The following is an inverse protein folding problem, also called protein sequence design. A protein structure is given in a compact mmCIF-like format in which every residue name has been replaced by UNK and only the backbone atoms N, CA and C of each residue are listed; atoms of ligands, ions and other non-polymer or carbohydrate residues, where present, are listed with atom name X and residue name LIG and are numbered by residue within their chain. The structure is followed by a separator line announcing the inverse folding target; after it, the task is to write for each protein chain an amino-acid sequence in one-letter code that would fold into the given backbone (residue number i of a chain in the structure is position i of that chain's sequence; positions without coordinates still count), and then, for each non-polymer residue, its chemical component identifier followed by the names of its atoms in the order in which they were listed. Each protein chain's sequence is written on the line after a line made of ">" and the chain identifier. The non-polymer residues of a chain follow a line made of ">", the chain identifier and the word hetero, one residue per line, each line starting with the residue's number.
data_IF_781773694419
#
_entry.id   IF_781773694419
#
_cell.length_a   1.000
_cell.length_b   1.000
_cell.length_c   1.000
_cell.angle_alpha   90.00
_cell.angle_beta   90.00
_cell.angle_gamma   90.00
#
_symmetry.space_group_name_H-M   'P 1'
#
loop_
_entity.id
_entity.type
_entity.pdbx_description
1 polymer ?
#
# COMPACT_ATOMS: atom_id res chain seq x y z
N UNK A 1 13.52 -30.89 26.49
CA UNK A 1 12.09 -30.20 26.92
C UNK A 1 12.47 -28.43 26.56
N UNK A 2 13.57 -28.40 27.30
CA UNK A 2 14.08 -26.78 27.04
C UNK A 2 14.50 -26.52 25.29
N UNK A 3 15.06 -27.31 24.94
CA UNK A 3 15.27 -27.39 23.04
C UNK A 3 14.12 -27.21 22.33
N UNK A 4 12.89 -28.08 22.79
CA UNK A 4 11.75 -27.81 22.18
C UNK A 4 11.15 -26.40 22.78
N UNK A 5 11.40 -25.85 23.42
CA UNK A 5 10.54 -24.40 24.45
C UNK A 5 11.16 -23.18 23.70
N UNK A 6 12.84 -23.48 23.71
CA UNK A 6 13.51 -22.66 22.46
C UNK A 6 12.84 -22.45 21.01
N UNK A 7 12.71 -23.60 20.08
CA UNK A 7 12.33 -23.63 19.25
C UNK A 7 10.87 -22.90 18.99
N UNK A 8 9.43 -23.75 20.00
CA UNK A 8 8.63 -22.88 20.24
C UNK A 8 8.38 -21.57 20.26
N UNK A 9 9.41 -20.63 21.35
CA UNK A 9 9.71 -19.70 21.64
C UNK A 9 9.93 -18.88 20.24
N UNK A 10 11.30 -19.27 19.68
CA UNK A 10 11.51 -18.66 18.40
C UNK A 10 10.99 -18.51 17.51
N UNK A 11 10.23 -19.61 17.35
CA UNK A 11 8.64 -19.74 16.48
C UNK A 11 7.82 -18.83 16.56
N UNK A 12 7.06 -18.68 18.20
CA UNK A 12 5.97 -17.70 18.04
C UNK A 12 6.59 -16.29 18.18
N UNK A 13 7.97 -15.84 18.39
CA UNK A 13 8.51 -14.46 18.65
C UNK A 13 8.76 -14.19 16.77
N UNK A 14 8.95 -15.15 15.86
CA UNK A 14 9.15 -14.84 14.44
C UNK A 14 7.60 -14.61 14.20
N UNK A 15 7.04 -15.43 14.52
CA UNK A 15 5.16 -15.17 14.08
C UNK A 15 4.66 -14.30 14.40
N UNK A 16 4.91 -13.29 15.66
CA UNK A 16 4.56 -12.36 16.53
C UNK A 16 4.93 -10.75 16.24
N UNK A 17 6.09 -10.93 15.01
CA UNK A 17 6.87 -9.96 14.06
C UNK A 17 6.33 -9.74 13.10
N UNK A 18 5.46 -10.68 12.30
CA UNK A 18 4.76 -10.02 11.43
C UNK A 18 3.74 -9.43 11.39
N UNK A 19 3.78 -7.98 12.01
CA UNK A 19 2.73 -7.05 11.68
C UNK A 19 3.10 -6.67 9.96
N UNK A 20 2.11 -6.63 9.36
CA UNK A 20 2.28 -6.19 8.04
C UNK A 20 1.79 -4.58 7.93
N UNK A 21 2.46 -3.77 8.30
CA UNK A 21 2.56 -2.19 8.55
C UNK A 21 3.00 -1.98 7.16
N UNK A 22 2.11 -1.03 6.46
CA UNK A 22 2.66 -0.61 5.12
C UNK A 22 4.02 -0.13 5.27
N UNK A 23 4.54 0.18 4.32
CA UNK A 23 5.59 1.60 4.11
C UNK A 23 5.26 3.25 4.20
N UNK A 24 6.19 3.68 4.31
CA UNK A 24 5.35 4.74 5.15
C UNK A 24 5.28 5.91 3.51
N UNK A 25 3.85 6.55 3.39
CA UNK A 25 3.67 6.88 2.73
C UNK A 25 2.46 6.02 1.11
N UNK A 26 3.01 4.99 2.09
CA UNK A 26 1.30 3.79 1.20
C UNK A 26 -0.01 4.05 2.53
N UNK A 27 -0.79 3.48 2.13
CA UNK A 27 -2.18 3.55 2.32
C UNK A 27 -2.63 1.87 2.35
N UNK A 28 -3.27 1.26 3.31
CA UNK A 28 -3.43 0.24 4.03
C UNK A 28 -5.00 -0.14 3.70
N UNK A 29 -5.24 -1.25 2.56
CA UNK A 29 -6.91 -1.45 2.83
C UNK A 29 -6.67 -2.87 2.08
N UNK A 30 -7.72 -3.56 2.71
CA UNK A 30 -8.05 -5.47 2.92
C UNK A 30 -6.60 -6.00 3.30
N UNK A 31 -6.05 -6.44 2.53
CA UNK A 31 -4.72 -7.42 2.70
C UNK A 31 -3.66 -6.82 2.09
N UNK A 32 -3.34 -5.95 2.09
CA UNK A 32 -2.67 -4.69 0.60
C UNK A 32 -2.53 -2.99 1.10
N UNK A 33 -1.13 -2.62 0.40
CA UNK A 33 -0.96 -1.86 0.71
C UNK A 33 -0.87 -0.94 -1.05
N UNK A 34 -1.33 -0.13 -0.88
CA UNK A 34 -1.29 1.15 -2.03
C UNK A 34 -0.82 2.67 -2.17
N UNK A 35 -0.52 2.47 -3.04
CA UNK A 35 0.43 3.98 -3.61
C UNK A 35 -0.58 4.92 -4.44
N UNK A 36 -0.23 5.90 -4.19
CA UNK A 36 -1.06 7.22 -5.04
C UNK A 36 -0.05 8.16 -5.67
N UNK A 37 0.13 7.95 -6.41
CA UNK A 37 1.68 9.12 -7.11
C UNK A 37 0.35 10.63 -7.72
N UNK A 38 1.01 11.44 -7.04
CA UNK A 38 0.98 12.69 -7.77
C UNK A 38 0.91 13.32 -9.33
N UNK A 39 1.85 12.16 -10.25
CA UNK A 39 2.28 11.98 -11.21
C UNK A 39 1.33 11.73 -12.11
N UNK A 40 1.08 12.20 -13.31
CA UNK A 40 0.79 11.13 -14.37
C UNK A 40 1.65 10.22 -15.38
N UNK A 41 0.86 9.29 -15.58
CA UNK A 41 2.18 8.40 -16.27
C UNK A 41 1.50 7.82 -17.67
N UNK A 42 2.21 7.28 -18.60
CA UNK A 42 1.82 6.10 -19.61
C UNK A 42 1.42 4.97 -18.63
N UNK A 43 0.68 4.49 -19.04
CA UNK A 43 0.03 2.66 -18.58
C UNK A 43 1.31 2.05 -18.36
N UNK A 44 2.56 1.75 -19.44
CA UNK A 44 3.52 0.97 -19.56
C UNK A 44 5.09 2.01 -18.14
N UNK A 45 5.13 3.11 -18.18
CA UNK A 45 6.00 3.57 -17.52
C UNK A 45 5.06 3.86 -15.57
N UNK A 46 4.10 3.71 -15.74
CA UNK A 46 3.51 3.47 -14.37
C UNK A 46 3.71 2.12 -13.96
N UNK A 47 3.81 0.68 -14.82
CA UNK A 47 4.08 0.06 -14.48
C UNK A 47 4.92 -0.20 -14.44
N UNK A 48 5.74 0.03 -14.80
CA UNK A 48 7.80 0.46 -14.48
C UNK A 48 8.39 0.70 -13.31
N UNK A 49 7.44 2.03 -13.19
CA UNK A 49 7.89 2.44 -12.24
C UNK A 49 7.25 2.00 -10.86
N UNK A 50 5.94 1.43 -10.22
CA UNK A 50 5.99 0.08 -9.49
C UNK A 50 6.67 -0.77 -9.43
N UNK A 51 7.09 -1.47 -10.58
CA UNK A 51 7.91 -2.53 -10.08
C UNK A 51 9.29 -2.17 -9.74
N UNK A 52 9.86 -0.45 -9.93
CA UNK A 52 10.66 -0.13 -9.59
C UNK A 52 11.23 0.21 -7.79
N UNK A 53 9.25 0.38 -7.35
CA UNK A 53 9.17 0.54 -6.16
C UNK A 53 8.59 -1.24 -5.31
N UNK A 54 9.56 -2.06 -5.90
CA UNK A 54 9.35 -3.54 -5.44
C UNK A 54 7.84 -3.88 -5.48
N UNK A 55 6.76 -3.20 -6.28
CA UNK A 55 5.32 -3.05 -5.88
C UNK A 55 4.59 -3.67 -7.67
N UNK A 56 3.50 -3.60 -7.79
CA UNK A 56 2.73 -3.49 -8.98
C UNK A 56 1.50 -2.56 -8.80
N UNK A 57 1.35 -2.53 -10.45
CA UNK A 57 0.30 -1.48 -10.67
C UNK A 57 -1.02 -2.13 -10.00
N UNK A 58 -1.92 -1.18 -9.64
CA UNK A 58 -3.22 -1.46 -8.65
C UNK A 58 -4.02 -2.37 -9.67
N UNK A 59 -4.10 -3.81 -9.61
CA UNK A 59 -5.49 -4.62 -9.86
C UNK A 59 -6.64 -4.53 -8.93
N UNK A 60 -7.68 -4.03 -9.91
CA UNK A 60 -9.16 -4.08 -8.79
C UNK A 60 -9.55 -5.56 -9.00
N UNK A 61 -9.62 -6.29 -7.67
CA UNK A 61 -9.97 -7.67 -7.81
C UNK A 61 -11.78 -7.24 -7.03
N UNK A 62 -11.82 -6.25 -6.18
CA UNK A 62 -13.29 -6.14 -5.54
C UNK A 62 -14.06 -4.90 -5.42
N UNK A 63 -15.27 -4.90 -5.47
CA UNK A 63 -15.95 -3.62 -5.45
C UNK A 63 -15.73 -2.68 -4.30
N UNK A 64 -15.52 -3.03 -3.15
CA UNK A 64 -14.87 -2.69 -2.16
C UNK A 64 -13.24 -1.78 -2.07
N UNK A 65 -12.52 -2.48 -2.72
CA UNK A 65 -10.62 -1.67 -3.14
C UNK A 65 -11.64 -0.54 -4.13
N UNK A 66 -12.41 -1.01 -5.46
CA UNK A 66 -12.46 -0.16 -6.54
C UNK A 66 -13.30 1.08 -5.70
N UNK A 67 -14.13 0.72 -4.75
CA UNK A 67 -14.53 2.08 -4.38
C UNK A 67 -13.78 2.94 -2.91
N UNK A 68 -13.22 2.11 -2.90
CA UNK A 68 -11.90 2.83 -1.69
C UNK A 68 -10.98 3.58 -2.76
N UNK A 69 -10.31 3.10 -3.75
CA UNK A 69 -9.72 3.97 -4.20
C UNK A 69 -10.13 4.87 -5.39
N UNK A 70 -11.51 5.34 -5.86
CA UNK A 70 -11.75 6.16 -5.87
C UNK A 70 -11.93 7.44 -5.15
N UNK A 71 -12.58 6.63 -4.06
CA UNK A 71 -12.37 7.88 -3.01
C UNK A 71 -11.40 8.34 -2.90
N UNK A 72 -10.29 7.91 -2.63
CA UNK A 72 -9.32 8.37 -2.14
C UNK A 72 -8.48 8.92 -3.23
N UNK A 73 -8.86 9.02 -4.36
CA UNK A 73 -8.48 9.55 -5.76
C UNK A 73 -9.08 10.82 -5.64
N UNK A 74 -10.61 11.03 -5.43
CA UNK A 74 -10.94 11.93 -5.07
C UNK A 74 -10.60 13.33 -4.11
N UNK A 75 -10.12 12.31 -3.04
CA UNK A 75 -10.32 13.20 -1.91
C UNK A 75 -8.50 14.04 -2.15
N UNK A 76 -7.51 13.09 -2.95
CA UNK A 76 -6.20 13.64 -2.94
C UNK A 76 -6.66 14.58 -4.26
N UNK A 77 -7.36 15.01 -5.65
CA UNK A 77 -7.80 15.73 -6.47
C UNK A 77 -8.24 17.46 -5.68
N UNK A 78 -9.02 16.81 -5.08
CA UNK A 78 -9.79 17.80 -4.48
C UNK A 78 -8.83 18.79 -3.38
N UNK A 79 -7.54 18.01 -2.78
CA UNK A 79 -6.58 18.56 -1.94
C UNK A 79 -5.53 19.08 -2.93
N UNK A 80 -5.51 18.87 -3.90
CA UNK A 80 -4.34 18.88 -4.81
C UNK A 80 -4.98 20.59 -5.62
N UNK A 81 -6.67 20.51 -6.14
CA UNK A 81 -7.38 21.82 -6.53
C UNK A 81 -7.09 22.75 -5.45
N UNK A 82 -7.23 22.84 -4.14
CA UNK A 82 -7.53 23.69 -3.27
C UNK A 82 -6.12 24.08 -3.05
N UNK A 83 -5.08 23.77 -2.99
CA UNK A 83 -3.36 24.22 -3.27
C UNK A 83 -2.94 25.13 -4.21
N UNK A 84 -3.82 24.68 -5.71
CA UNK A 84 -3.56 25.58 -6.90
C UNK A 84 -4.51 26.52 -6.50
N UNK A 85 -5.37 26.81 -5.83
CA UNK A 85 -6.20 28.27 -5.78
C UNK A 85 -5.44 29.31 -4.72
N UNK A 86 -4.54 28.72 -3.70
CA UNK A 86 -4.07 29.46 -2.71
C UNK A 86 -2.47 29.89 -2.92
N UNK A 87 -2.01 29.73 -4.27
CA UNK A 87 -1.01 30.45 -4.85
C UNK A 87 -1.00 31.26 -6.02
#
# INVERSE_FOLDING_TARGET
>A
MAFLQYVVVILFVIISAAKSECQRGWVHFGNSCYFFSSRHKSWLDAASFCRAYHSELASVETRAENDFITDTINRIKNGLSKKRDSA
#
